data_IF_150174058623
#
_entry.id   IF_150174058623
#
_cell.length_a   1.000
_cell.length_b   1.000
_cell.length_c   1.000
_cell.angle_alpha   90.00
_cell.angle_beta   90.00
_cell.angle_gamma   90.00
#
_symmetry.space_group_name_H-M   'P 1'
#
loop_
_entity.id
_entity.type
_entity.pdbx_description
1 polymer ?
#
# COMPACT_ATOMS: atom_id res chain seq x y z
N UNK A 1 -22.61 -15.87 -21.38
CA UNK A 1 -22.02 -15.13 -19.86
C UNK A 1 -22.08 -13.87 -20.79
N UNK A 2 -23.11 -12.67 -19.65
CA UNK A 2 -23.13 -11.42 -19.77
C UNK A 2 -21.41 -10.79 -19.61
N UNK A 3 -21.04 -10.33 -20.73
CA UNK A 3 -19.69 -9.24 -20.47
C UNK A 3 -19.99 -8.10 -19.33
N UNK A 4 -18.57 -8.27 -18.53
CA UNK A 4 -19.11 -6.47 -17.42
C UNK A 4 -18.34 -6.04 -18.33
N UNK A 5 -18.19 -4.70 -18.05
CA UNK A 5 -17.28 -3.49 -18.77
C UNK A 5 -17.40 -2.35 -17.57
N UNK A 6 -16.18 -1.86 -17.41
CA UNK A 6 -15.78 -0.49 -16.80
C UNK A 6 -16.42 0.43 -17.01
N UNK A 7 -17.45 1.38 -16.68
CA UNK A 7 -18.37 2.39 -17.47
C UNK A 7 -17.32 3.96 -17.36
N UNK A 8 -16.43 3.82 -16.61
CA UNK A 8 -15.27 4.74 -16.64
C UNK A 8 -14.45 5.39 -18.06
N UNK A 9 -14.41 3.96 -19.14
CA UNK A 9 -14.01 4.11 -19.79
C UNK A 9 -14.87 5.17 -21.08
N UNK A 10 -16.10 4.72 -21.12
CA UNK A 10 -16.77 5.93 -21.73
C UNK A 10 -17.00 7.13 -21.58
N UNK A 11 -17.38 7.44 -19.78
CA UNK A 11 -17.39 8.67 -19.52
C UNK A 11 -16.03 9.56 -19.26
N UNK A 12 -14.91 8.79 -18.94
CA UNK A 12 -13.21 9.36 -19.27
C UNK A 12 -13.10 10.79 -19.87
N UNK A 13 -13.22 10.82 -21.33
CA UNK A 13 -12.85 11.82 -22.55
C UNK A 13 -13.33 12.67 -22.03
N UNK A 14 -14.95 12.63 -21.49
CA UNK A 14 -15.44 13.63 -21.45
C UNK A 14 -15.49 14.85 -19.85
N UNK A 15 -14.30 13.63 -19.24
CA UNK A 15 -13.96 14.39 -17.61
C UNK A 15 -12.63 15.05 -17.87
N UNK A 16 -11.92 15.32 -19.37
CA UNK A 16 -10.49 15.89 -19.80
C UNK A 16 -9.58 14.78 -19.06
N UNK A 17 -9.46 13.80 -19.73
CA UNK A 17 -9.09 12.67 -19.16
C UNK A 17 -8.46 11.97 -18.42
N UNK A 18 -9.70 12.61 -17.20
CA UNK A 18 -9.15 12.28 -15.75
C UNK A 18 -10.55 11.41 -15.21
N UNK A 19 -10.64 10.29 -14.64
CA UNK A 19 -11.87 9.78 -13.95
C UNK A 19 -12.83 10.92 -12.29
N UNK A 20 -12.23 11.37 -12.06
CA UNK A 20 -12.45 12.64 -10.82
C UNK A 20 -13.01 13.55 -11.87
N UNK A 21 -14.50 13.86 -11.46
CA UNK A 21 -15.29 15.11 -11.24
C UNK A 21 -16.11 15.11 -10.69
N UNK A 22 -16.46 16.14 -10.35
CA UNK A 22 -17.85 16.15 -9.60
C UNK A 22 -18.97 17.23 -10.39
N UNK A 23 -18.66 17.48 -11.58
CA UNK A 23 -19.35 18.86 -11.90
C UNK A 23 -19.26 18.50 -13.93
N UNK A 24 -18.79 17.80 -14.28
CA UNK A 24 -18.82 17.58 -16.07
C UNK A 24 -19.67 16.68 -15.94
N UNK A 25 -20.64 16.71 -17.16
CA UNK A 25 -21.89 15.93 -17.62
C UNK A 25 -21.38 15.07 -18.85
N UNK A 26 -21.85 13.96 -19.37
CA UNK A 26 -21.25 13.05 -19.98
C UNK A 26 -22.31 13.42 -21.31
N UNK A 27 -22.18 13.45 -22.77
CA UNK A 27 -23.30 13.88 -23.52
C UNK A 27 -24.46 12.39 -23.67
N UNK A 28 -25.56 12.28 -24.24
CA UNK A 28 -26.55 11.61 -23.77
C UNK A 28 -25.86 10.53 -24.93
N UNK A 29 -25.33 10.61 -26.61
CA UNK A 29 -24.52 9.78 -26.92
C UNK A 29 -23.64 8.42 -26.89
N UNK A 30 -23.21 9.21 -25.17
CA UNK A 30 -22.00 8.00 -24.79
C UNK A 30 -22.95 7.09 -24.31
N UNK A 31 -24.15 7.14 -23.57
CA UNK A 31 -25.10 6.29 -23.56
C UNK A 31 -26.34 5.26 -23.72
N UNK A 32 -26.50 5.82 -24.73
CA UNK A 32 -26.87 5.36 -26.21
C UNK A 32 -26.03 4.29 -27.00
N UNK A 33 -24.67 4.41 -27.39
CA UNK A 33 -23.82 3.54 -28.17
C UNK A 33 -23.33 3.01 -27.15
N UNK A 34 -23.36 2.63 -26.04
CA UNK A 34 -23.32 1.21 -25.44
C UNK A 34 -24.20 0.01 -26.11
N UNK A 35 -23.16 -1.16 -26.22
CA UNK A 35 -23.38 -2.39 -26.56
C UNK A 35 -24.84 -2.96 -25.17
N UNK A 36 -25.46 -3.56 -26.41
CA UNK A 36 -27.26 -4.43 -25.51
C UNK A 36 -25.87 -5.67 -25.13
N UNK A 37 -27.18 -6.22 -23.75
CA UNK A 37 -26.31 -7.14 -23.20
C UNK A 37 -25.06 -7.45 -22.52
N UNK A 38 -24.38 -6.02 -22.07
CA UNK A 38 -23.20 -5.90 -21.02
C UNK A 38 -24.11 -5.06 -19.77
N UNK A 39 -23.26 -5.62 -18.80
CA UNK A 39 -23.16 -5.23 -17.39
C UNK A 39 -22.51 -3.90 -17.50
N UNK A 40 -22.82 -2.58 -17.10
CA UNK A 40 -21.67 -1.44 -16.84
C UNK A 40 -21.29 -1.63 -15.11
N UNK A 41 -20.08 -1.43 -14.67
CA UNK A 41 -19.56 -1.64 -13.59
C UNK A 41 -19.14 -0.26 -13.17
N UNK A 42 -20.05 0.36 -12.00
CA UNK A 42 -19.60 1.52 -11.56
C UNK A 42 -18.11 1.43 -10.76
N UNK A 43 -16.91 1.76 -10.56
CA UNK A 43 -15.62 1.59 -9.68
C UNK A 43 -15.55 2.99 -9.24
N UNK A 44 -15.67 3.38 -7.76
CA UNK A 44 -15.22 4.34 -6.97
C UNK A 44 -14.92 3.59 -5.42
N UNK A 45 -13.71 3.58 -5.51
CA UNK A 45 -13.34 3.20 -3.94
C UNK A 45 -12.59 4.17 -2.94
N UNK A 46 -12.25 5.15 -3.25
CA UNK A 46 -11.80 6.66 -2.33
C UNK A 46 -12.53 6.74 -0.75
N UNK A 47 -12.01 6.69 -0.12
CA UNK A 47 -12.32 7.19 1.09
C UNK A 47 -13.47 8.35 1.13
N UNK A 48 -14.97 8.20 1.05
CA UNK A 48 -15.84 9.43 1.45
C UNK A 48 -15.90 10.14 2.36
N UNK A 49 -15.34 9.21 3.72
CA UNK A 49 -15.49 10.01 4.92
C UNK A 49 -14.85 10.87 5.32
N UNK A 50 -13.74 10.40 4.88
CA UNK A 50 -12.83 11.74 5.30
C UNK A 50 -12.42 13.42 4.25
N UNK A 51 -13.44 12.86 3.27
CA UNK A 51 -13.33 14.32 2.11
C UNK A 51 -14.98 14.49 1.18
N UNK A 52 -15.10 15.28 1.46
CA UNK A 52 -16.06 16.22 1.30
C UNK A 52 -16.18 16.33 -0.54
N UNK A 53 -14.85 15.90 -0.97
CA UNK A 53 -14.51 16.29 -2.37
C UNK A 53 -14.81 14.64 -3.00
N UNK A 54 -14.24 13.96 -2.06
CA UNK A 54 -14.17 11.92 -3.01
C UNK A 54 -15.52 11.94 -2.95
N UNK A 55 -16.42 12.43 -1.76
CA UNK A 55 -18.13 12.42 -1.53
C UNK A 55 -18.55 12.82 -2.56
N UNK A 56 -18.80 13.87 -3.14
CA UNK A 56 -19.03 14.16 -4.25
C UNK A 56 -18.54 14.01 -5.97
N UNK A 57 -17.38 13.89 -5.41
CA UNK A 57 -16.79 12.78 -7.23
C UNK A 57 -17.53 11.25 -6.98
N UNK A 58 -17.45 10.94 -6.01
CA UNK A 58 -18.78 9.18 -5.75
C UNK A 58 -19.75 9.91 -6.22
N UNK A 59 -20.68 10.83 -5.87
CA UNK A 59 -22.18 10.99 -6.00
C UNK A 59 -22.41 11.24 -7.73
N UNK A 60 -21.57 11.70 -7.75
CA UNK A 60 -21.82 12.30 -9.29
C UNK A 60 -21.46 11.34 -10.23
N UNK A 61 -20.17 10.60 -9.97
CA UNK A 61 -19.66 9.73 -10.97
C UNK A 61 -20.63 8.42 -10.62
N UNK A 62 -21.35 7.81 -9.89
CA UNK A 62 -22.03 7.00 -9.47
C UNK A 62 -23.78 7.47 -10.25
N UNK A 63 -23.95 9.10 -10.46
CA UNK A 63 -25.23 9.26 -11.06
C UNK A 63 -25.06 9.58 -12.24
N UNK A 64 -24.00 9.44 -13.06
CA UNK A 64 -23.81 9.11 -13.99
C UNK A 64 -23.53 8.22 -15.02
N UNK A 65 -23.29 7.16 -14.16
CA UNK A 65 -23.46 5.60 -14.66
C UNK A 65 -24.71 4.93 -14.53
N UNK A 66 -25.49 5.48 -13.61
CA UNK A 66 -27.20 5.15 -13.55
C UNK A 66 -27.52 6.15 -14.63
N UNK A 67 -27.33 6.48 -15.64
CA UNK A 67 -27.36 7.15 -16.74
C UNK A 67 -27.68 5.53 -17.64
N UNK A 68 -26.55 4.44 -17.82
CA UNK A 68 -26.96 3.54 -18.40
C UNK A 68 -28.33 2.65 -17.82
N UNK A 69 -28.45 2.87 -16.87
CA UNK A 69 -29.71 1.54 -16.03
C UNK A 69 -30.52 1.54 -17.44
N UNK A 70 -30.88 2.56 -18.25
CA UNK A 70 -32.15 2.57 -18.75
C UNK A 70 -31.84 1.89 -20.23
N UNK A 71 -30.29 0.83 -20.54
CA UNK A 71 -30.34 -0.18 -21.34
C UNK A 71 -29.94 -1.38 -20.97
N UNK A 72 -28.72 -1.10 -19.83
CA UNK A 72 -27.72 -1.99 -19.47
C UNK A 72 -28.00 -2.13 -17.70
N UNK A 73 -27.57 -3.49 -17.03
CA UNK A 73 -27.59 -3.11 -15.75
C UNK A 73 -26.42 -2.73 -15.36
N UNK A 74 -26.56 -1.96 -14.08
CA UNK A 74 -25.19 -1.08 -13.33
C UNK A 74 -24.97 -1.78 -12.48
N UNK A 75 -23.66 -2.44 -12.17
CA UNK A 75 -23.48 -3.03 -11.30
C UNK A 75 -21.79 -2.03 -10.35
N UNK A 76 -21.73 -2.09 -9.02
CA UNK A 76 -20.61 -1.15 -8.22
C UNK A 76 -19.52 -2.13 -8.03
N UNK A 77 -18.29 -2.01 -8.27
CA UNK A 77 -16.87 -2.02 -7.69
C UNK A 77 -16.60 -1.88 -6.34
N UNK A 78 -16.22 -2.04 -5.29
CA UNK A 78 -15.45 -1.43 -3.99
C UNK A 78 -13.96 -2.63 -3.95
N UNK A 79 -12.85 -1.92 -3.68
CA UNK A 79 -12.18 -2.17 -3.25
C UNK A 79 -11.57 -2.54 -1.64
N UNK A 80 -11.10 -3.54 -1.32
CA UNK A 80 -10.08 -3.85 -0.20
C UNK A 80 -9.08 -3.38 0.45
N UNK A 81 -7.97 -2.53 -0.86
CA UNK A 81 -7.05 -1.74 -0.86
C UNK A 81 -6.07 -2.60 -0.57
N UNK A 82 -5.44 -3.79 -1.20
CA UNK A 82 -4.81 -5.06 -1.04
C UNK A 82 -3.56 -4.50 -1.76
N UNK A 83 -3.70 -4.08 -2.56
CA UNK A 83 -2.40 -3.22 -3.52
C UNK A 83 -1.61 -2.39 -3.02
N UNK A 84 -1.52 -1.98 -1.64
CA UNK A 84 -0.97 -0.58 -1.54
C UNK A 84 0.42 -1.28 -0.91
N UNK A 85 0.87 -2.97 -0.47
CA UNK A 85 2.50 -2.87 0.41
C UNK A 85 2.25 -4.30 0.39
N UNK A 86 3.15 -4.38 1.51
CA UNK A 86 2.69 -6.02 2.56
C UNK A 86 1.63 -5.90 3.70
N UNK A 87 0.57 -5.06 3.67
CA UNK A 87 -0.54 -5.12 4.55
C UNK A 87 -1.70 -4.71 3.97
N UNK A 88 -2.75 -4.48 3.67
CA UNK A 88 -4.07 -4.20 2.97
C UNK A 88 -4.13 -2.83 3.50
N UNK A 89 -4.89 -1.98 3.26
CA UNK A 89 -5.39 -0.78 3.55
C UNK A 89 -7.33 -1.45 4.32
N UNK A 90 -7.15 -2.06 5.18
CA UNK A 90 -8.75 -2.45 5.51
C UNK A 90 -9.40 -1.44 6.49
N UNK A 91 -8.86 -0.38 7.08
CA UNK A 91 -9.24 0.78 7.84
C UNK A 91 -9.60 1.48 7.02
N UNK A 92 -8.91 1.88 5.83
CA UNK A 92 -9.53 2.52 4.83
C UNK A 92 -10.69 2.20 4.18
N UNK A 93 -10.34 1.44 4.06
CA UNK A 93 -11.42 0.55 2.69
C UNK A 93 -12.75 0.36 3.53
N UNK A 94 -13.01 -0.10 5.06
CA UNK A 94 -13.99 -0.06 6.16
C UNK A 94 -14.80 0.79 5.90
N UNK A 95 -13.99 2.11 6.28
CA UNK A 95 -14.75 3.67 6.89
C UNK A 95 -15.27 4.13 5.57
N UNK A 96 -14.74 3.75 3.84
CA UNK A 96 -15.58 3.93 2.95
C UNK A 96 -16.99 3.33 2.65
N UNK A 97 -17.47 1.49 3.35
CA UNK A 97 -18.19 0.67 2.84
C UNK A 97 -19.33 1.36 3.18
N UNK A 98 -19.74 1.76 4.45
CA UNK A 98 -21.17 2.48 5.07
C UNK A 98 -21.45 2.99 3.94
N UNK A 99 -20.88 4.08 3.44
CA UNK A 99 -21.64 4.91 2.80
C UNK A 99 -21.48 4.80 1.11
N UNK A 100 -20.77 3.50 0.48
CA UNK A 100 -21.06 3.25 -0.69
C UNK A 100 -22.17 2.11 -0.37
N UNK A 101 -22.31 1.47 0.40
CA UNK A 101 -23.98 0.51 0.42
C UNK A 101 -25.05 1.29 0.54
N UNK A 102 -24.73 2.27 1.57
CA UNK A 102 -26.19 2.76 1.71
C UNK A 102 -25.79 3.33 0.21
N UNK A 103 -25.52 4.23 -0.56
CA UNK A 103 -25.48 4.72 -2.08
C UNK A 103 -26.43 3.81 -2.75
N UNK A 104 -25.78 2.62 -3.57
CA UNK A 104 -26.10 1.64 -3.70
C UNK A 104 -27.77 1.24 -3.45
N UNK A 105 -27.99 1.13 -2.16
CA UNK A 105 -28.93 0.77 -2.13
C UNK A 105 -30.05 1.39 -2.34
N UNK A 106 -29.85 2.98 -2.25
CA UNK A 106 -30.88 4.06 -2.87
C UNK A 106 -30.72 4.64 -4.45
N UNK A 107 -29.74 3.84 -5.40
CA UNK A 107 -29.74 3.39 -6.23
C UNK A 107 -30.07 2.47 -6.75
N UNK A 108 -30.88 1.25 -5.92
CA UNK A 108 -31.22 0.21 -6.21
C UNK A 108 -30.01 -0.77 -6.87
N UNK A 109 -28.77 -0.37 -6.78
CA UNK A 109 -27.52 -1.22 -7.39
C UNK A 109 -27.52 -3.09 -7.21
N UNK A 110 -27.48 -3.80 -6.95
CA UNK A 110 -27.84 -5.06 -6.35
C UNK A 110 -26.37 -5.60 -7.24
N UNK A 111 -26.13 -5.55 -8.12
CA UNK A 111 -24.53 -6.48 -8.38
C UNK A 111 -23.73 -5.71 -7.73
N UNK A 112 -23.17 -6.39 -6.65
CA UNK A 112 -22.05 -5.32 -5.98
C UNK A 112 -20.67 -6.95 -5.96
N UNK A 113 -19.56 -6.29 -5.83
CA UNK A 113 -18.53 -7.16 -5.96
C UNK A 113 -17.09 -6.29 -5.17
N UNK A 114 -16.42 -7.06 -4.26
CA UNK A 114 -15.60 -6.45 -3.57
C UNK A 114 -14.32 -6.80 -4.54
N UNK A 115 -12.88 -5.31 -4.77
CA UNK A 115 -11.86 -6.74 -5.77
C UNK A 115 -11.00 -6.28 -4.67
N UNK A 116 -9.92 -7.23 -5.15
CA UNK A 116 -8.70 -7.87 -4.60
C UNK A 116 -7.38 -7.42 -5.19
N UNK A 117 -6.67 -6.16 -5.54
CA UNK A 117 -6.34 -5.50 -7.17
C UNK A 117 -4.96 -6.26 -6.18
N UNK A 118 -4.10 -7.09 -6.93
CA UNK A 118 -2.37 -7.44 -6.95
C UNK A 118 -1.72 -7.09 -7.26
N UNK A 119 -2.15 -5.45 -7.47
CA UNK A 119 -0.96 -4.30 -8.04
C UNK A 119 0.54 -4.89 -7.56
N UNK A 120 1.79 -4.71 -8.02
CA UNK A 120 2.66 -3.81 -7.85
C UNK A 120 3.03 -5.31 -7.07
N UNK A 121 3.28 -6.47 -7.77
CA UNK A 121 4.00 -7.69 -6.68
C UNK A 121 2.86 -8.69 -6.02
N UNK A 122 1.46 -8.39 -5.85
CA UNK A 122 0.79 -9.03 -4.69
C UNK A 122 1.26 -9.69 -3.63
N UNK A 123 2.10 -8.47 -2.82
CA UNK A 123 2.50 -8.16 -1.79
C UNK A 123 1.76 -8.84 -0.44
N UNK A 124 0.80 -8.18 -0.32
CA UNK A 124 0.01 -8.45 0.53
C UNK A 124 -0.62 -9.83 0.98
N UNK A 125 -1.05 -10.73 2.02
CA UNK A 125 -1.85 -11.30 2.13
C UNK A 125 -2.91 -11.54 1.50
N UNK A 126 -3.21 -12.70 1.06
CA UNK A 126 -4.95 -12.71 0.11
C UNK A 126 -5.59 -13.24 1.44
N UNK A 127 -5.19 -13.23 2.74
CA UNK A 127 -6.19 -13.26 4.13
C UNK A 127 -6.75 -12.23 4.52
N UNK A 128 -5.42 -11.22 4.68
CA UNK A 128 -4.93 -10.14 5.00
C UNK A 128 -6.45 -9.34 4.97
N UNK A 129 -6.95 -9.23 4.12
CA UNK A 129 -8.19 -8.55 3.55
C UNK A 129 -9.41 -9.01 4.29
N UNK A 130 -9.60 -9.83 4.97
CA UNK A 130 -10.85 -10.50 5.63
C UNK A 130 -11.81 -9.57 6.34
N UNK A 131 -10.96 -8.44 7.00
CA UNK A 131 -11.59 -7.50 7.77
C UNK A 131 -13.07 -6.54 6.76
N UNK A 132 -12.24 -5.99 6.02
CA UNK A 132 -12.92 -5.19 5.28
C UNK A 132 -14.07 -6.02 4.36
N UNK A 133 -13.20 -6.84 3.51
CA UNK A 133 -14.21 -7.80 3.11
C UNK A 133 -15.16 -8.51 3.78
N UNK A 134 -15.75 -9.02 4.89
CA UNK A 134 -16.59 -9.12 5.86
C UNK A 134 -17.59 -7.92 6.09
N UNK A 135 -16.96 -6.83 6.86
CA UNK A 135 -17.68 -5.97 6.30
C UNK A 135 -18.40 -5.03 5.34
N UNK A 136 -17.72 -5.49 4.27
CA UNK A 136 -18.42 -5.37 3.34
C UNK A 136 -19.76 -6.14 2.58
N UNK A 137 -19.25 -7.27 3.06
CA UNK A 137 -20.50 -8.78 3.17
C UNK A 137 -21.43 -7.86 3.81
N UNK A 138 -21.53 -8.17 5.17
CA UNK A 138 -22.47 -7.52 6.03
C UNK A 138 -23.31 -6.53 5.60
N UNK A 139 -22.55 -5.35 5.09
CA UNK A 139 -23.36 -4.24 4.57
C UNK A 139 -24.38 -4.16 3.44
N UNK A 140 -23.91 -4.77 2.69
CA UNK A 140 -24.39 -5.04 1.45
C UNK A 140 -25.79 -6.76 1.62
N UNK A 141 -25.53 -7.14 2.25
CA UNK A 141 -26.51 -8.01 2.93
C UNK A 141 -27.60 -8.10 4.17
N UNK A 142 -27.42 -6.27 4.56
CA UNK A 142 -28.38 -5.49 5.16
C UNK A 142 -27.99 -5.79 6.97
N UNK A 143 -26.74 -6.48 7.46
CA UNK A 143 -26.53 -6.10 8.40
C UNK A 143 -25.64 -5.09 8.81
N UNK A 144 -26.02 -4.31 9.64
CA UNK A 144 -25.60 -3.18 10.78
C UNK A 144 -24.80 -3.25 11.59
N UNK A 145 -24.56 -2.88 12.38
CA UNK A 145 -23.75 -2.47 13.38
C UNK A 145 -22.44 -3.09 13.67
N UNK A 146 -22.00 -3.38 15.04
CA UNK A 146 -20.40 -3.68 14.84
C UNK A 146 -20.28 -5.39 13.92
N UNK A 147 -19.07 -5.92 13.60
CA UNK A 147 -18.74 -6.91 13.55
C UNK A 147 -17.65 -7.61 14.30
N UNK A 148 -17.03 -7.37 15.11
CA UNK A 148 -15.60 -7.50 16.16
C UNK A 148 -16.59 -9.44 16.46
N UNK A 149 -17.22 -9.11 17.08
CA UNK A 149 -17.96 -10.62 17.74
C UNK A 149 -18.29 -11.61 16.53
N UNK A 150 -18.59 -11.11 15.36
CA UNK A 150 -19.07 -12.05 14.16
C UNK A 150 -18.20 -12.50 13.71
N UNK A 151 -16.68 -11.57 13.64
CA UNK A 151 -16.05 -12.25 12.59
C UNK A 151 -14.93 -12.73 13.95
N UNK A 152 -14.90 -12.56 15.01
CA UNK A 152 -14.13 -13.62 15.82
C UNK A 152 -14.80 -15.01 15.75
N UNK A 153 -16.11 -15.02 15.66
CA UNK A 153 -16.99 -16.53 15.89
C UNK A 153 -16.80 -16.95 14.66
N UNK A 154 -16.75 -16.73 13.13
CA UNK A 154 -16.16 -17.13 12.21
C UNK A 154 -14.88 -17.49 11.40
N UNK A 155 -14.04 -16.51 11.92
CA UNK A 155 -12.29 -16.58 11.83
C UNK A 155 -11.84 -17.23 12.92
N UNK A 156 -12.30 -17.66 14.18
CA UNK A 156 -11.63 -18.11 15.19
C UNK A 156 -10.13 -17.01 15.84
N UNK A 157 -10.28 -15.40 15.42
CA UNK A 157 -9.33 -14.70 15.42
C UNK A 157 -10.30 -13.30 16.15
N UNK A 158 -9.71 -12.98 16.98
CA UNK A 158 -10.08 -11.88 17.57
C UNK A 158 -9.79 -10.58 16.90
N UNK A 159 -10.95 -9.57 16.36
CA UNK A 159 -11.05 -8.87 15.48
C UNK A 159 -9.57 -7.64 15.53
N UNK A 160 -9.82 -6.99 16.72
CA UNK A 160 -8.71 -5.94 17.18
C UNK A 160 -6.97 -7.06 16.91
N UNK A 161 -7.03 -7.75 17.38
CA UNK A 161 -5.79 -8.65 16.93
C UNK A 161 -5.37 -8.47 15.65
N UNK A 162 -6.71 -8.92 15.00
CA UNK A 162 -6.55 -9.25 13.50
C UNK A 162 -6.18 -7.59 12.41
N UNK A 163 -7.15 -6.96 12.99
CA UNK A 163 -6.83 -5.15 12.79
C UNK A 163 -5.32 -4.79 13.14
N UNK A 164 -4.41 -5.31 13.76
CA UNK A 164 -3.22 -4.91 14.51
C UNK A 164 -1.88 -5.37 13.52
N UNK A 165 -1.82 -6.33 12.31
CA UNK A 165 -1.28 -6.48 11.17
C UNK A 165 -1.64 -4.77 10.53
N UNK A 166 -2.62 -3.84 10.74
CA UNK A 166 -2.06 -2.41 10.22
C UNK A 166 -1.14 -1.33 10.62
N UNK A 167 -1.09 -1.93 11.92
CA UNK A 167 -0.01 -1.42 12.67
C UNK A 167 1.62 -0.86 11.97
N UNK A 168 1.74 -1.57 11.54
CA UNK A 168 3.34 -1.89 10.51
C UNK A 168 3.28 -0.15 9.38
N UNK A 169 1.94 0.22 9.45
CA UNK A 169 1.66 0.95 8.32
C UNK A 169 1.72 2.47 8.83
N UNK A 170 1.55 2.48 10.56
CA UNK A 170 0.64 3.70 11.07
C UNK A 170 2.64 4.02 12.03
N UNK A 171 3.21 4.68 11.28
CA UNK A 171 4.28 5.42 11.57
C UNK A 171 4.66 6.79 12.13
N UNK A 172 4.96 6.61 13.03
CA UNK A 172 5.15 8.70 13.72
C UNK A 172 5.83 9.41 12.68
N UNK A 173 5.32 10.32 12.43
CA UNK A 173 5.19 11.35 11.32
C UNK A 173 4.76 11.27 10.32
N UNK A 174 4.28 9.86 9.86
CA UNK A 174 3.55 9.90 8.55
C UNK A 174 2.44 10.35 8.42
N UNK A 175 1.44 11.30 7.34
CA UNK A 175 0.34 11.86 7.30
C UNK A 175 -0.71 10.59 7.53
N UNK A 176 -1.67 11.37 8.45
CA UNK A 176 -2.58 10.53 8.42
C UNK A 176 -2.92 9.43 7.58
N UNK A 177 -3.12 8.19 8.10
CA UNK A 177 -2.85 6.97 7.05
C UNK A 177 -4.41 6.86 6.57
N UNK A 178 -5.69 7.25 7.37
CA UNK A 178 -7.08 6.79 7.35
C UNK A 178 -7.73 8.08 6.77
N UNK A 179 -6.65 9.08 6.51
CA UNK A 179 -7.89 10.34 5.93
C UNK A 179 -7.33 10.91 4.80
N UNK A 180 -5.74 11.11 4.53
CA UNK A 180 -5.41 11.37 3.15
C UNK A 180 -4.25 10.86 2.30
N UNK A 181 -3.73 9.44 2.38
CA UNK A 181 -3.40 8.39 1.70
C UNK A 181 -3.11 6.92 2.24
N UNK A 182 -3.13 6.23 1.33
CA UNK A 182 -3.32 4.77 1.45
C UNK A 182 -1.26 4.28 1.35
N UNK A 183 -0.43 4.96 1.36
CA UNK A 183 1.36 4.79 1.31
C UNK A 183 1.55 3.66 2.20
N UNK A 184 1.77 2.71 1.89
CA UNK A 184 2.63 1.30 2.45
C UNK A 184 4.23 1.94 2.76
N UNK A 185 4.25 3.01 3.58
CA UNK A 185 5.49 3.70 4.14
C UNK A 185 6.43 2.14 4.57
N UNK A 186 6.14 0.90 4.79
CA UNK A 186 6.96 -0.23 5.16
C UNK A 186 7.85 -0.42 4.09
N UNK A 187 6.73 -0.43 3.00
CA UNK A 187 7.38 -1.04 1.85
C UNK A 187 8.27 0.22 1.00
N UNK A 188 7.84 1.67 1.19
CA UNK A 188 8.84 2.30 0.79
C UNK A 188 10.22 2.59 1.55
N UNK A 189 10.35 2.14 2.85
CA UNK A 189 11.58 1.93 3.26
C UNK A 189 12.31 0.50 3.24
N UNK A 190 11.21 -0.26 3.15
CA UNK A 190 12.42 -1.62 2.73
C UNK A 190 13.00 -1.40 1.46
N UNK A 191 11.86 -1.19 0.61
CA UNK A 191 13.01 -1.23 -0.84
C UNK A 191 13.95 0.08 -0.80
N UNK A 192 14.02 1.02 -0.12
CA UNK A 192 14.90 2.93 -0.36
C UNK A 192 16.37 1.92 -0.46
N UNK A 193 17.08 2.71 -1.43
CA UNK A 193 18.61 2.62 -1.62
C UNK A 193 19.30 3.57 -0.37
N UNK A 194 20.06 2.27 0.09
CA UNK A 194 21.07 2.69 1.44
C UNK A 194 21.86 3.99 1.25
N UNK A 195 21.95 4.22 0.11
CA UNK A 195 22.37 5.51 -0.15
C UNK A 195 21.96 6.86 -0.69
N UNK A 196 20.51 6.62 -1.26
CA UNK A 196 20.03 7.32 -1.81
C UNK A 196 19.14 8.34 -1.41
N UNK A 197 18.34 7.83 0.13
CA UNK A 197 17.11 8.45 0.68
C UNK A 197 16.19 9.46 -0.26
N UNK A 198 15.74 8.44 -0.68
CA UNK A 198 15.05 8.93 -1.89
C UNK A 198 13.76 9.51 -0.44
N UNK A 199 13.56 8.25 0.57
CA UNK A 199 12.05 9.12 1.53
C UNK A 199 12.56 9.84 2.84
N UNK A 200 14.03 10.05 3.01
CA UNK A 200 14.68 10.78 3.77
C UNK A 200 13.98 11.79 4.62
N UNK A 201 13.69 12.79 3.58
CA UNK A 201 12.35 13.99 3.98
C UNK A 201 11.33 13.48 4.22
N UNK A 202 10.91 12.24 3.91
CA UNK A 202 9.36 11.67 4.71
C UNK A 202 9.92 11.23 6.05
N UNK A 203 10.54 10.38 6.50
CA UNK A 203 11.05 9.48 7.56
C UNK A 203 11.56 10.07 8.46
N UNK A 204 10.42 9.95 9.90
CA UNK A 204 11.20 10.17 10.80
C UNK A 204 11.73 9.29 11.86
N UNK A 205 13.27 9.78 12.45
CA UNK A 205 13.91 8.87 13.17
C UNK A 205 13.40 8.14 14.53
N UNK A 206 12.42 8.25 14.94
CA UNK A 206 11.45 7.86 15.65
C UNK A 206 10.98 6.23 14.99
N UNK A 207 10.65 6.31 13.70
CA UNK A 207 10.57 4.94 13.27
C UNK A 207 11.35 3.71 13.47
N UNK A 208 12.54 3.77 14.00
CA UNK A 208 13.28 2.63 14.75
C UNK A 208 12.76 1.95 15.96
N UNK A 209 12.33 2.91 16.50
CA UNK A 209 12.25 3.12 18.00
C UNK A 209 10.77 2.42 17.54
N UNK A 210 9.50 2.97 16.88
CA UNK A 210 8.25 2.35 16.48
C UNK A 210 8.72 1.21 15.99
N UNK A 211 9.26 0.47 15.46
CA UNK A 211 9.48 -0.55 14.60
C UNK A 211 9.62 -1.74 15.97
N UNK A 212 10.70 -1.22 16.73
CA UNK A 212 11.27 -2.17 17.90
C UNK A 212 10.14 -2.54 19.05
N UNK A 213 9.02 -1.77 19.11
CA UNK A 213 7.88 -1.89 19.93
C UNK A 213 6.67 -2.57 19.33
N UNK A 214 6.97 -2.36 17.95
CA UNK A 214 5.08 -3.25 17.57
C UNK A 214 5.56 -4.31 17.20
N UNK A 215 6.93 -4.69 16.90
CA UNK A 215 7.49 -6.30 17.02
C UNK A 215 7.10 -6.97 18.20
N UNK A 216 7.48 -7.41 18.91
CA UNK A 216 6.78 -8.20 19.86
C UNK A 216 5.37 -8.00 20.51
N UNK A 217 4.90 -6.69 20.18
CA UNK A 217 2.80 -7.05 20.39
C UNK A 217 2.14 -7.67 19.19
N UNK A 218 2.90 -7.89 18.36
CA UNK A 218 2.21 -8.81 17.36
C UNK A 218 2.43 -10.38 17.77
N UNK A 219 3.56 -10.70 18.78
CA UNK A 219 3.96 -12.44 18.71
C UNK A 219 2.88 -13.05 19.19
N UNK A 220 1.85 -12.70 20.02
CA UNK A 220 0.62 -13.50 20.31
C UNK A 220 -0.22 -13.94 19.03
N UNK A 221 -0.15 -13.16 18.46
CA UNK A 221 -1.19 -13.14 17.29
C UNK A 221 -0.42 -14.07 16.16
N UNK A 222 0.54 -14.85 15.97
CA UNK A 222 0.90 -15.78 15.31
C UNK A 222 0.80 -17.19 16.16
N UNK A 223 0.80 -16.93 17.31
CA UNK A 223 -0.56 -18.68 17.95
C UNK A 223 -1.47 -19.12 17.19
N UNK A 224 -1.60 -18.18 16.35
CA UNK A 224 -3.04 -18.38 15.69
C UNK A 224 -3.10 -19.47 14.44
N UNK A 225 -3.73 -20.76 14.69
CA UNK A 225 -3.20 -21.65 13.68
C UNK A 225 -3.60 -21.52 12.39
N UNK A 226 -4.44 -20.56 11.87
CA UNK A 226 -5.10 -19.93 10.27
C UNK A 226 -4.53 -19.21 9.98
N UNK A 227 -4.01 -17.75 10.77
CA UNK A 227 -3.61 -16.49 10.33
C UNK A 227 -2.01 -16.36 10.83
N UNK A 228 -1.60 -16.87 11.44
CA UNK A 228 -0.72 -16.51 12.46
C UNK A 228 1.08 -16.19 11.28
N UNK A 229 0.45 -17.11 10.45
CA UNK A 229 1.90 -16.80 9.67
C UNK A 229 2.01 -15.89 9.00
N UNK A 230 0.90 -14.85 8.77
CA UNK A 230 0.44 -13.56 8.46
C UNK A 230 1.37 -12.36 9.48
N UNK A 231 1.22 -12.35 10.51
CA UNK A 231 1.99 -12.07 11.51
C UNK A 231 3.22 -12.51 11.73
N UNK A 232 3.93 -13.60 11.42
CA UNK A 232 5.10 -13.47 11.05
C UNK A 232 6.08 -13.29 10.09
N UNK A 233 5.59 -13.26 9.28
CA UNK A 233 5.69 -12.14 7.94
C UNK A 233 6.14 -10.85 8.30
N UNK A 234 5.20 -10.15 9.05
CA UNK A 234 4.81 -9.00 9.16
C UNK A 234 5.85 -8.09 10.58
N UNK A 235 6.10 -9.19 11.69
CA UNK A 235 6.90 -9.35 12.55
C UNK A 235 8.12 -9.08 12.01
N UNK A 236 8.67 -10.47 11.01
CA UNK A 236 10.37 -10.27 10.68
C UNK A 236 10.20 -9.20 10.01
N UNK A 237 9.08 -8.44 8.90
CA UNK A 237 9.52 -7.00 8.46
C UNK A 237 10.02 -5.88 9.51
N UNK A 238 9.08 -5.60 10.18
CA UNK A 238 9.29 -4.99 11.72
C UNK A 238 11.25 -5.20 11.94
N UNK A 239 11.82 -6.56 12.38
CA UNK A 239 12.97 -6.70 12.24
C UNK A 239 13.78 -6.23 11.50
N UNK A 240 13.76 -6.43 9.79
CA UNK A 240 14.16 -5.80 9.18
C UNK A 240 13.98 -3.67 9.48
N UNK A 241 12.91 -3.12 9.33
CA UNK A 241 12.88 -2.18 9.74
C UNK A 241 12.99 -0.84 11.15
N UNK A 242 12.89 -2.02 11.52
CA UNK A 242 13.55 -1.29 13.01
C UNK A 242 15.36 -0.96 12.45
N UNK A 243 15.91 -1.60 11.88
CA UNK A 243 17.53 -1.78 11.58
C UNK A 243 17.78 -0.19 9.94
N UNK A 244 16.95 -1.03 9.38
CA UNK A 244 17.14 -0.24 8.07
C UNK A 244 16.53 1.40 7.82
N UNK A 245 15.07 1.56 8.69
CA UNK A 245 14.61 2.69 8.36
C UNK A 245 15.14 3.87 8.23
N UNK A 246 15.98 4.10 8.95
CA UNK A 246 17.04 5.44 9.19
C UNK A 246 18.09 5.08 8.57
N UNK A 247 18.51 4.40 8.04
CA UNK A 247 20.12 3.79 7.73
C UNK A 247 20.54 4.66 6.84
N UNK A 248 19.99 5.28 5.72
CA UNK A 248 20.59 6.40 4.57
C UNK A 248 20.99 7.58 5.69
N UNK A 249 19.95 8.48 6.42
CA UNK A 249 19.87 9.08 7.05
C UNK A 249 21.08 9.19 7.80
N UNK A 250 21.35 8.29 8.51
CA UNK A 250 22.11 7.96 9.96
C UNK A 250 23.59 7.81 9.21
N UNK A 251 23.92 7.49 7.74
CA UNK A 251 24.94 7.20 7.31
C UNK A 251 25.03 8.47 6.76
N UNK A 252 24.47 9.39 6.17
CA UNK A 252 24.81 10.50 5.22
C UNK A 252 25.13 11.09 6.34
N UNK A 253 24.89 11.30 7.26
CA UNK A 253 24.98 12.77 8.48
C UNK A 253 26.48 12.35 8.94
N UNK A 254 26.50 11.29 9.31
CA UNK A 254 28.07 10.30 9.83
C UNK A 254 29.29 10.99 8.59
N UNK A 255 28.75 11.15 7.38
CA UNK A 255 29.89 10.77 6.24
C UNK A 255 30.15 12.89 6.36
N UNK A 256 29.15 13.72 6.28
CA UNK A 256 28.60 14.71 6.13
C UNK A 256 29.50 15.21 7.38
N UNK A 257 29.49 14.74 8.49
CA UNK A 257 30.05 15.29 9.85
C UNK A 257 31.72 14.72 9.89
N UNK A 258 32.39 13.81 8.91
CA UNK A 258 33.41 13.51 9.24
C UNK A 258 33.79 12.21 9.90
N UNK A 259 32.55 11.35 10.36
CA UNK A 259 32.39 10.76 11.25
C UNK A 259 32.89 9.15 10.69
N UNK A 260 33.77 8.91 10.43
CA UNK A 260 34.21 7.52 9.97
C UNK A 260 34.06 5.98 11.00
N UNK A 261 34.06 6.37 12.18
CA UNK A 261 33.88 5.18 12.98
C UNK A 261 32.30 4.68 13.27
N UNK A 262 31.32 5.76 12.78
CA UNK A 262 30.11 5.83 12.74
C UNK A 262 30.10 4.95 11.44
N UNK A 263 30.68 5.47 9.95
CA UNK A 263 30.35 4.68 9.07
C UNK A 263 30.72 3.18 8.93
N UNK A 264 32.26 3.06 9.87
CA UNK A 264 32.90 1.49 10.21
C UNK A 264 31.46 0.73 10.81
N UNK A 265 31.02 1.11 11.78
CA UNK A 265 29.97 0.56 12.77
C UNK A 265 28.71 0.13 11.38
N UNK A 266 28.47 0.74 10.51
CA UNK A 266 27.35 0.91 9.47
C UNK A 266 27.46 -0.62 9.18
N UNK A 267 28.89 -0.63 8.57
CA UNK A 267 29.40 -1.96 7.84
C UNK A 267 28.87 -3.17 8.37
N UNK A 268 29.25 -3.45 9.85
CA UNK A 268 28.58 -4.79 10.68
C UNK A 268 27.02 -4.52 10.98
N UNK A 269 26.36 -3.59 11.17
CA UNK A 269 24.76 -3.44 11.11
C UNK A 269 24.37 -4.13 9.70
N UNK A 270 25.21 -3.73 8.43
CA UNK A 270 24.19 -4.39 7.50
C UNK A 270 24.39 -5.97 7.25
N UNK A 271 25.45 -6.64 7.98
CA UNK A 271 25.27 -8.14 7.95
C UNK A 271 23.98 -8.33 8.77
N UNK A 272 23.47 -7.64 10.04
CA UNK A 272 22.32 -8.05 10.18
C UNK A 272 21.32 -7.79 9.49
N UNK A 273 21.19 -6.27 8.58
CA UNK A 273 19.89 -6.76 8.14
C UNK A 273 19.55 -7.17 6.99
N UNK A 274 20.62 -7.56 6.32
CA UNK A 274 21.14 -8.86 5.65
C UNK A 274 20.40 -9.83 5.95
N UNK A 275 20.42 -10.67 7.30
CA UNK A 275 20.10 -11.65 7.73
C UNK A 275 18.77 -11.56 7.83
N UNK A 276 18.31 -10.29 8.47
CA UNK A 276 16.87 -9.95 8.60
C UNK A 276 16.00 -10.33 7.53
N UNK A 277 16.70 -9.67 6.66
CA UNK A 277 15.89 -9.39 4.78
C UNK A 277 15.64 -10.95 4.39
N UNK A 278 17.04 -11.93 4.85
CA UNK A 278 16.83 -13.19 4.50
C UNK A 278 15.74 -13.85 4.95
N UNK A 279 16.02 -13.51 6.63
CA UNK A 279 14.56 -14.26 7.16
C UNK A 279 13.34 -14.11 6.80
N UNK A 280 12.69 -12.32 6.90
CA UNK A 280 11.80 -12.00 5.90
C UNK A 280 11.54 -12.57 4.79
N UNK A 281 12.52 -12.59 3.79
CA UNK A 281 11.83 -13.40 2.60
C UNK A 281 11.54 -14.77 2.70
N UNK A 282 11.84 -15.65 3.87
CA UNK A 282 11.62 -17.37 3.97
C UNK A 282 10.38 -17.26 4.26
N UNK A 283 10.19 -16.31 5.40
CA UNK A 283 8.67 -15.92 6.12
C UNK A 283 7.94 -15.35 4.61
N UNK A 284 8.07 -14.18 4.18
CA UNK A 284 7.01 -14.52 2.69
C UNK A 284 7.21 -15.36 1.44
N UNK A 285 8.24 -16.20 1.70
CA UNK A 285 8.11 -17.02 0.62
C UNK A 285 6.68 -18.68 1.50
N UNK A 286 6.66 -18.65 2.64
CA UNK A 286 6.35 -19.27 3.18
C UNK A 286 4.53 -18.88 2.95
N UNK A 287 4.35 -17.91 3.26
CA UNK A 287 3.19 -17.41 3.07
C UNK A 287 2.71 -17.28 1.57
N UNK A 288 3.32 -17.07 0.69
CA UNK A 288 3.17 -16.86 -0.66
C UNK A 288 2.88 -18.14 -0.71
N UNK A 289 3.65 -19.16 -0.35
CA UNK A 289 3.22 -20.85 -1.04
C UNK A 289 1.68 -21.35 -0.41
N UNK A 290 1.43 -20.74 0.81
CA UNK A 290 0.27 -21.06 1.36
C UNK A 290 -1.15 -20.62 0.87
N UNK A 291 -1.13 -19.54 -0.36
CA UNK A 291 -1.93 -18.60 -0.60
C UNK A 291 -1.81 -18.24 -2.45
N UNK A 292 -0.91 -18.70 -2.82
CA UNK A 292 -1.28 -18.61 -4.31
C UNK A 292 -0.10 -19.62 -5.40
N UNK A 293 0.28 -20.35 -6.16
CA UNK A 293 0.73 -20.92 -7.02
C UNK A 293 2.17 -20.69 -6.78
N UNK A 294 2.94 -21.27 -7.29
CA UNK A 294 4.89 -20.80 -7.63
C UNK A 294 4.80 -19.80 -8.36
N UNK A 295 4.11 -19.48 -9.43
CA UNK A 295 4.70 -18.59 -10.25
C UNK A 295 4.08 -16.98 -9.43
N UNK A 296 4.96 -16.07 -10.02
CA UNK A 296 5.11 -14.68 -9.79
C UNK A 296 6.23 -14.69 -8.09
N UNK A 297 6.70 -15.35 -7.56
CA UNK A 297 7.46 -15.61 -6.80
C UNK A 297 8.75 -15.01 -6.84
N UNK A 298 8.98 -15.55 -7.92
CA UNK A 298 10.30 -15.08 -8.68
C UNK A 298 10.51 -13.55 -8.74
N UNK A 299 9.97 -12.97 -8.92
CA UNK A 299 9.76 -11.26 -8.52
C UNK A 299 10.19 -10.62 -7.55
N UNK A 300 9.39 -11.84 -6.39
CA UNK A 300 9.68 -11.23 -4.96
C UNK A 300 11.18 -11.50 -4.97
N UNK A 301 11.98 -12.70 -5.22
CA UNK A 301 12.83 -13.05 -5.08
C UNK A 301 14.12 -12.25 -5.47
N UNK A 302 14.02 -11.71 -7.21
CA UNK A 302 14.77 -10.88 -7.67
C UNK A 302 14.51 -9.06 -6.62
N UNK A 303 13.59 -9.04 -6.22
CA UNK A 303 13.58 -7.52 -5.46
C UNK A 303 14.18 -7.61 -4.08
N UNK A 304 13.97 -8.98 -3.42
CA UNK A 304 14.88 -9.13 -2.28
C UNK A 304 16.15 -9.38 -2.49
N UNK A 305 16.74 -10.14 -3.56
CA UNK A 305 18.06 -10.23 -4.19
C UNK A 305 18.68 -8.56 -4.44
N UNK A 306 18.41 -8.30 -5.32
CA UNK A 306 18.67 -6.95 -5.24
C UNK A 306 18.39 -6.16 -4.53
N UNK A 307 17.78 -5.95 -3.27
CA UNK A 307 17.95 -5.21 -2.15
C UNK A 307 19.26 -5.79 -1.37
N UNK A 308 19.71 -7.53 -1.24
CA UNK A 308 20.53 -7.38 -0.49
C UNK A 308 22.04 -7.42 -1.26
N UNK A 309 22.34 -7.61 -2.65
CA UNK A 309 22.99 -7.05 -3.39
C UNK A 309 23.65 -5.32 -3.09
N UNK A 310 22.32 -4.17 -3.18
CA UNK A 310 22.66 -3.11 -2.70
C UNK A 310 23.29 -2.86 -1.41
N UNK A 311 22.95 -3.66 -0.57
CA UNK A 311 23.60 -3.49 0.96
C UNK A 311 25.02 -3.76 0.82
N UNK A 312 25.85 -5.10 -0.01
CA UNK A 312 26.94 -5.48 -0.33
C UNK A 312 27.51 -4.42 -1.22
N UNK A 313 27.02 -3.55 -2.08
CA UNK A 313 27.58 -2.74 -2.71
C UNK A 313 27.59 -1.66 -1.91
N UNK A 314 26.76 -1.26 -0.98
CA UNK A 314 27.17 -0.01 0.16
C UNK A 314 28.25 -0.47 1.08
N UNK A 315 27.94 -1.43 2.02
CA UNK A 315 29.25 -2.17 2.50
C UNK A 315 30.72 -1.96 1.89
N UNK A 316 30.86 -2.06 0.70
CA UNK A 316 31.87 -2.38 -0.17
C UNK A 316 32.60 -1.01 -0.59
N UNK A 317 31.40 0.18 -0.71
CA UNK A 317 31.84 1.41 -1.00
C UNK A 317 32.45 1.86 0.52
N UNK A 318 31.86 1.87 1.63
CA UNK A 318 32.20 2.23 2.95
C UNK A 318 33.21 2.03 3.28
N UNK A 319 33.60 0.37 3.01
CA UNK A 319 35.11 0.17 3.25
C UNK A 319 36.29 0.99 2.23
N UNK A 320 35.98 1.56 0.90
CA UNK A 320 37.11 1.64 0.30
C UNK A 320 37.60 3.04 0.56
N UNK A 321 36.22 4.02 0.93
CA UNK A 321 36.30 5.18 1.48
C UNK A 321 37.32 5.89 2.30
N UNK A 322 37.21 4.84 3.67
CA UNK A 322 38.29 5.21 4.35
C UNK A 322 39.50 4.88 4.21
N UNK A 323 39.94 3.68 3.44
CA UNK A 323 40.88 2.88 3.03
C UNK A 323 41.83 4.27 1.95
N UNK A 324 41.26 5.09 1.17
CA UNK A 324 41.76 6.00 0.09
C UNK A 324 41.86 5.95 -0.88
N UNK A 325 40.83 4.63 -1.09
CA UNK A 325 40.77 4.05 -2.55
C UNK A 325 39.42 4.94 -3.07
N UNK A 326 38.67 5.35 -2.56
CA UNK A 326 37.89 6.69 -2.70
C UNK A 326 38.18 7.85 -2.05
N UNK A 327 37.74 8.83 -3.01
CA UNK A 327 37.75 10.23 -2.27
C UNK A 327 36.71 10.65 -1.46
N UNK A 328 35.44 9.76 -2.17
CA UNK A 328 34.45 10.75 -1.56
C UNK A 328 32.79 9.64 -1.55
N UNK A 329 32.61 9.79 -1.78
CA UNK A 329 30.66 9.48 -1.28
C UNK A 329 29.94 9.94 -2.26
N UNK A 330 29.58 9.82 -3.91
CA UNK A 330 29.00 11.07 -3.89
C UNK A 330 27.54 10.96 -4.06
N UNK A 331 27.39 10.00 -3.70
CA UNK A 331 25.61 9.90 -3.43
C UNK A 331 25.31 10.17 -1.74
N UNK A 332 25.75 10.56 -1.05
CA UNK A 332 25.54 11.48 0.12
C UNK A 332 25.67 13.18 0.11
N UNK A 333 26.75 13.13 -1.04
CA UNK A 333 26.71 14.78 -1.31
C UNK A 333 25.72 15.49 -1.95
N UNK A 334 25.06 14.57 -2.69
CA UNK A 334 23.55 14.78 -3.40
C UNK A 334 22.78 15.60 -1.99
N UNK A 335 21.71 16.67 -2.69
CA UNK A 335 20.65 17.49 -1.86
C UNK A 335 19.64 16.23 -1.58
N UNK A 336 19.54 15.85 -0.33
CA UNK A 336 17.92 15.13 -0.59
C UNK A 336 16.70 15.85 -0.68
N UNK A 337 15.89 15.60 -2.04
CA UNK A 337 14.52 16.08 -1.90
C UNK A 337 13.41 15.52 -1.16
N UNK A 338 12.30 16.25 -1.62
CA UNK A 338 11.17 15.49 -1.02
C UNK A 338 10.43 14.51 -2.30
N UNK A 339 10.59 13.44 -2.13
CA UNK A 339 9.96 12.26 -3.19
C UNK A 339 8.56 13.03 -4.13
N UNK A 340 7.97 13.55 -3.48
CA UNK A 340 6.79 14.41 -4.10
C UNK A 340 7.20 15.57 -5.04
N UNK A 341 8.38 16.09 -5.27
CA UNK A 341 9.12 17.23 -6.07
C UNK A 341 8.60 18.42 -5.35
N UNK A 342 7.92 18.60 -4.26
CA UNK A 342 7.35 20.06 -3.54
C UNK A 342 8.14 21.27 -3.56
N UNK A 343 9.28 20.45 -3.48
CA UNK A 343 10.54 21.64 -3.62
C UNK A 343 10.65 22.40 -5.01
N UNK A 344 10.77 21.41 -6.05
CA UNK A 344 11.31 21.54 -7.44
C UNK A 344 9.77 22.07 -8.18
N UNK A 345 8.91 21.91 -8.04
CA UNK A 345 7.70 22.00 -8.86
C UNK A 345 6.64 23.04 -7.98
N UNK A 346 6.90 24.54 -7.88
CA UNK A 346 5.63 25.07 -7.16
C UNK A 346 4.19 24.48 -7.66
N UNK A 347 3.18 24.42 -6.57
CA UNK A 347 2.16 24.23 -6.93
C UNK A 347 1.72 22.61 -7.03
N UNK A 348 2.91 22.23 -7.91
CA UNK A 348 2.39 20.32 -7.64
C UNK A 348 1.92 20.25 -6.99
N UNK A 349 0.87 18.96 -6.71
CA UNK A 349 0.58 18.19 -5.18
C UNK A 349 0.42 16.85 -6.07
N UNK A 350 1.12 16.21 -5.84
CA UNK A 350 0.76 14.59 -6.72
C UNK A 350 -0.51 13.90 -5.72
N UNK A 351 -1.17 13.29 -5.92
CA UNK A 351 -2.17 12.73 -5.33
C UNK A 351 -1.17 11.79 -4.44
N UNK A 352 -1.72 11.76 -3.15
CA UNK A 352 -1.19 10.50 -2.25
C UNK A 352 -1.10 9.05 -2.86
N UNK A 353 -2.03 8.94 -3.55
CA UNK A 353 -2.21 7.46 -4.11
C UNK A 353 -1.04 7.33 -5.31
N UNK A 354 -1.07 7.97 -5.97
CA UNK A 354 0.14 8.22 -6.77
C UNK A 354 1.50 8.03 -6.54
N UNK A 355 2.12 8.56 -5.08
CA UNK A 355 3.11 8.32 -4.42
C UNK A 355 3.19 6.88 -3.81
N UNK A 356 2.28 6.25 -3.27
CA UNK A 356 1.64 5.41 -2.76
C UNK A 356 1.99 3.96 -3.57
N UNK A 357 1.71 4.35 -5.13
CA UNK A 357 1.51 3.35 -5.95
C UNK A 357 2.58 2.84 -6.93
N UNK A 358 3.57 4.11 -7.00
CA UNK A 358 4.25 4.08 -8.55
C UNK A 358 5.12 4.57 -8.52
N UNK A 359 5.54 4.94 -6.67
CA UNK A 359 6.89 5.11 -6.46
C UNK A 359 8.10 4.03 -5.98
N UNK A 360 8.50 3.72 -7.43
CA UNK A 360 9.74 2.42 -6.81
C UNK A 360 11.31 3.07 -6.44
N UNK A 361 11.73 2.81 -5.36
CA UNK A 361 13.13 2.81 -4.54
C UNK A 361 13.96 2.56 -6.02
N UNK A 362 14.91 3.15 -6.28
CA UNK A 362 16.05 2.36 -7.43
C UNK A 362 16.14 0.60 -7.13
N UNK A 363 15.83 0.24 -6.49
CA UNK A 363 15.96 -1.25 -6.18
C UNK A 363 15.12 -2.05 -6.70
N UNK A 364 13.85 -1.13 -7.05
CA UNK A 364 12.92 -2.39 -7.90
C UNK A 364 12.91 -1.64 -9.50
N UNK A 365 13.69 -2.35 -10.14
CA UNK A 365 14.30 -2.63 -11.55
C UNK A 365 12.99 -2.29 -12.68
N UNK A 366 11.78 -2.90 -12.08
CA UNK A 366 10.21 -3.79 -12.80
C UNK A 366 9.39 -2.88 -12.52
N UNK A 367 8.44 -2.41 -13.10
CA UNK A 367 7.22 -2.40 -13.19
C UNK A 367 6.04 -3.85 -13.58
#
# INVERSE_FOLDING_TARGET
MEPIIYGDMFIRPFNRGGIFSDTVESPQEVFDNVPDGVMIQFWHYYNCYGSEWYKRVFDHLFEQHMRFAKKNPVGYLASNWKCTGFVPANDYAMQACDYQAKKCMELGVRDVTMSAWPDDGAEASNMAILPSTFLFAERFYGCDGKIDQRFEDLFCMNFADYMSMEDINRIPGSRDYSAHGIMSWPKLMLYDDPMCGLWDKHIDVSCKQYFTELAPKLEHCKENPHFGYIFETIQAMCEVLKNKATMSIEMREAYLAGDRETLEAWIDKMDVIIADIRKFADCFSSQWMREHQYWGLERMDTRFGGLIQRMYTTKKLLREYPDGKLDRLEAFEEPVLYADCREVIPGWKPSEVELGLAYYTRCTPWR
#
